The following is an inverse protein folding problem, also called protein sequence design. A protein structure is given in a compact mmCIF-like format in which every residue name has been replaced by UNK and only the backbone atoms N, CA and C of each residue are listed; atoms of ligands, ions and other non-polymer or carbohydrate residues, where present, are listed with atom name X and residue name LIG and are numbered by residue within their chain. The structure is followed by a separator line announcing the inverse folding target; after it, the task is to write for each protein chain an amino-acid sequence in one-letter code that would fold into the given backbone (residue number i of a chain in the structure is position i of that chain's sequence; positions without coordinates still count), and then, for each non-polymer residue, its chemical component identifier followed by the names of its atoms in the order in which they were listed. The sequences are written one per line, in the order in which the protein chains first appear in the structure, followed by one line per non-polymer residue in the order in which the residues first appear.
data_IF_584130018825
#
_entry.id   IF_584130018825
#
_cell.length_a   1.000
_cell.length_b   1.000
_cell.length_c   1.000
_cell.angle_alpha   90.00
_cell.angle_beta   90.00
_cell.angle_gamma   90.00
#
_symmetry.space_group_name_H-M   'P 1'
#
loop_
_entity.id
_entity.type
_entity.pdbx_description
1 polymer ?
#
# COMPACT_ATOMS: atom_id res chain seq x y z
N UNK A 1 35.00 0.79 -1.74
CA UNK A 1 34.42 0.51 -2.70
C UNK A 1 34.64 0.13 -4.35
N UNK A 2 34.14 -0.68 -4.68
CA UNK A 2 34.73 -0.94 -6.24
C UNK A 2 33.77 -2.06 -7.14
N UNK A 3 33.58 -1.42 -8.11
CA UNK A 3 32.40 -2.01 -9.05
C UNK A 3 33.59 -2.33 -10.13
N UNK A 4 33.28 -4.13 -10.24
CA UNK A 4 34.35 -4.80 -11.36
C UNK A 4 33.40 -5.32 -12.09
N UNK A 5 33.86 -5.36 -13.26
CA UNK A 5 33.14 -6.88 -14.41
C UNK A 5 34.34 -7.82 -14.16
N UNK A 6 33.58 -8.45 -14.00
CA UNK A 6 34.13 -10.23 -14.06
C UNK A 6 33.53 -11.28 -14.56
N UNK A 7 33.95 -12.80 -14.61
CA UNK A 7 33.17 -13.57 -15.38
C UNK A 7 32.92 -14.70 -14.42
N UNK A 8 32.26 -14.86 -13.64
CA UNK A 8 31.68 -15.82 -13.37
C UNK A 8 31.07 -17.09 -13.29
N UNK A 9 31.41 -18.31 -13.65
CA UNK A 9 30.91 -19.43 -14.16
C UNK A 9 30.38 -19.19 -15.61
N UNK A 10 31.28 -18.69 -16.47
CA UNK A 10 31.72 -18.65 -17.65
C UNK A 10 30.57 -17.25 -18.18
N UNK A 11 29.57 -16.81 -17.32
CA UNK A 11 28.70 -15.50 -17.66
C UNK A 11 29.46 -14.24 -17.14
N UNK A 12 29.65 -13.02 -18.26
CA UNK A 12 29.10 -11.60 -17.23
C UNK A 12 28.45 -11.50 -15.89
N UNK A 13 29.38 -11.24 -14.96
CA UNK A 13 29.17 -10.94 -13.74
C UNK A 13 29.45 -9.24 -13.47
N UNK A 14 28.51 -8.27 -12.70
CA UNK A 14 28.93 -7.47 -12.16
C UNK A 14 29.36 -7.59 -10.82
N UNK A 15 30.58 -7.16 -10.16
CA UNK A 15 30.69 -7.30 -8.65
C UNK A 15 31.05 -6.33 -7.92
N UNK A 16 30.08 -5.87 -7.11
CA UNK A 16 29.59 -4.71 -6.31
C UNK A 16 30.48 -5.04 -5.04
N UNK A 17 32.05 -4.37 -4.54
CA UNK A 17 32.55 -4.70 -3.35
C UNK A 17 32.33 -2.95 -2.29
N UNK A 18 32.54 -3.52 -1.24
CA UNK A 18 32.09 -2.62 -0.23
C UNK A 18 31.60 -2.75 1.33
N UNK A 19 31.32 -2.01 2.18
CA UNK A 19 30.51 -1.81 3.24
C UNK A 19 29.40 -1.53 3.32
N UNK A 20 27.87 -1.32 3.80
CA UNK A 20 26.60 -1.17 3.85
C UNK A 20 26.37 -0.44 3.48
N UNK A 21 26.42 1.21 3.86
CA UNK A 21 26.12 2.47 2.73
C UNK A 21 26.78 2.59 1.55
N UNK A 22 28.54 1.89 1.32
CA UNK A 22 28.81 2.11 0.13
C UNK A 22 28.39 1.54 -0.84
N UNK A 23 27.92 0.20 -0.34
CA UNK A 23 26.94 -0.90 -1.94
C UNK A 23 26.04 -0.09 -2.06
N UNK A 24 25.18 0.37 -1.05
CA UNK A 24 23.80 1.26 -1.49
C UNK A 24 24.12 2.67 -2.63
N UNK A 25 25.06 3.10 -2.22
CA UNK A 25 25.41 3.91 -2.90
C UNK A 25 25.93 3.91 -4.36
N UNK A 26 26.58 2.45 -4.35
CA UNK A 26 27.13 1.70 -5.94
C UNK A 26 26.08 1.07 -6.70
N UNK A 27 25.21 1.00 -5.66
CA UNK A 27 23.91 0.57 -6.55
C UNK A 27 23.19 1.38 -6.86
N UNK A 28 22.41 2.44 -5.84
CA UNK A 28 21.86 3.65 -6.81
C UNK A 28 22.75 4.31 -8.16
N UNK A 29 23.79 4.56 -8.05
CA UNK A 29 25.05 4.81 -8.47
C UNK A 29 24.55 4.17 -10.44
N UNK A 30 24.38 2.86 -10.38
CA UNK A 30 24.14 1.88 -11.35
C UNK A 30 22.99 2.18 -11.83
N UNK A 31 21.81 2.46 -11.25
CA UNK A 31 20.98 2.42 -11.62
C UNK A 31 20.24 3.86 -12.11
N UNK A 32 21.37 4.83 -11.38
CA UNK A 32 21.27 6.35 -12.26
C UNK A 32 21.49 6.62 -13.73
N UNK A 33 20.60 6.93 -15.12
CA UNK A 33 21.30 7.34 -15.93
C UNK A 33 21.77 8.45 -16.23
N UNK A 34 22.61 9.30 -15.05
CA UNK A 34 23.45 10.36 -15.54
C UNK A 34 24.46 9.63 -14.66
N UNK A 35 25.14 8.43 -14.16
CA UNK A 35 26.59 8.19 -14.11
C UNK A 35 27.04 7.75 -15.34
N UNK A 36 27.74 8.16 -16.13
CA UNK A 36 28.87 7.56 -17.18
C UNK A 36 28.85 6.21 -17.01
N UNK A 37 28.51 5.35 -17.70
CA UNK A 37 29.23 4.32 -18.02
C UNK A 37 30.46 4.14 -17.99
N UNK A 38 30.87 3.03 -17.33
CA UNK A 38 32.44 3.66 -17.36
C UNK A 38 33.01 2.52 -18.46
N UNK A 39 33.70 3.06 -19.12
CA UNK A 39 34.48 2.22 -20.37
C UNK A 39 35.67 1.21 -19.76
N UNK A 40 35.62 0.95 -18.83
CA UNK A 40 36.87 0.15 -17.61
C UNK A 40 36.53 -1.14 -17.27
N UNK A 41 37.12 -1.68 -16.97
CA UNK A 41 36.59 -3.21 -16.78
C UNK A 41 36.72 -3.30 -14.52
N UNK A 42 37.43 -2.07 -14.04
CA UNK A 42 37.30 -1.93 -12.64
C UNK A 42 36.79 -0.18 -12.67
N UNK A 43 36.23 0.07 -11.82
CA UNK A 43 35.70 1.43 -11.18
C UNK A 43 35.60 1.53 -9.80
N UNK A 44 36.32 2.51 -9.16
CA UNK A 44 36.15 3.40 -7.61
C UNK A 44 35.56 4.36 -7.57
N UNK A 45 34.85 4.61 -6.69
CA UNK A 45 34.06 5.97 -6.15
C UNK A 45 33.16 5.74 -6.78
N UNK A 46 32.13 5.27 -7.96
CA UNK A 46 30.94 5.73 -8.32
C UNK A 46 29.83 5.96 -7.08
N UNK A 47 29.21 6.91 -7.28
CA UNK A 47 28.83 7.55 -6.51
C UNK A 47 27.46 8.26 -7.29
N UNK A 48 26.46 8.73 -7.05
CA UNK A 48 25.81 9.22 -8.01
C UNK A 48 24.34 9.86 -6.63
N UNK A 49 23.85 11.49 -6.81
CA UNK A 49 23.60 11.61 -5.75
C UNK A 49 21.98 11.37 -6.16
N UNK A 50 20.81 10.96 -5.19
CA UNK A 50 19.55 11.26 -5.47
C UNK A 50 19.49 12.05 -5.75
N UNK A 51 18.74 12.83 -7.02
CA UNK A 51 17.36 13.81 -6.94
C UNK A 51 17.39 13.99 -6.16
N UNK A 52 17.20 15.70 -5.84
CA UNK A 52 16.05 15.75 -5.03
C UNK A 52 14.62 15.85 -5.17
N UNK A 53 14.22 15.33 -4.11
CA UNK A 53 12.45 15.26 -4.39
C UNK A 53 12.00 16.45 -5.29
N UNK A 54 11.33 15.51 -6.23
CA UNK A 54 10.36 16.17 -7.29
C UNK A 54 9.66 17.03 -6.60
N UNK A 55 9.68 18.68 -7.41
CA UNK A 55 8.20 19.73 -6.96
C UNK A 55 7.25 18.98 -7.16
N UNK A 56 6.64 20.10 -6.94
CA UNK A 56 4.55 19.73 -7.20
C UNK A 56 5.05 20.34 -8.46
N UNK A 57 5.66 21.56 -9.12
CA UNK A 57 5.75 21.44 -10.78
C UNK A 57 6.74 20.82 -11.75
N UNK A 58 6.18 20.89 -12.39
CA UNK A 58 6.66 19.57 -14.16
C UNK A 58 6.78 20.09 -15.06
N UNK A 59 7.70 20.49 -15.76
CA UNK A 59 7.71 20.81 -17.50
C UNK A 59 7.66 19.59 -17.87
N UNK A 60 6.59 19.88 -19.11
CA UNK A 60 6.11 18.36 -19.95
C UNK A 60 7.81 18.11 -20.37
N UNK A 61 8.87 18.63 -20.19
CA UNK A 61 9.87 18.15 -20.88
C UNK A 61 10.62 17.55 -19.92
N UNK A 62 10.38 17.64 -18.61
CA UNK A 62 10.68 16.71 -17.04
C UNK A 62 9.71 15.65 -17.03
N UNK A 63 8.74 16.31 -17.95
CA UNK A 63 7.81 14.50 -17.50
C UNK A 63 8.36 13.74 -18.79
N UNK A 64 9.00 13.77 -19.52
CA UNK A 64 9.68 13.14 -20.66
C UNK A 64 9.21 13.21 -21.84
N UNK A 65 8.44 14.80 -22.07
CA UNK A 65 8.15 15.22 -23.66
C UNK A 65 8.84 15.80 -24.70
N UNK A 66 10.01 15.12 -24.80
CA UNK A 66 10.82 15.15 -25.56
C UNK A 66 10.58 15.91 -27.26
N UNK A 67 9.98 16.71 -27.26
CA UNK A 67 8.92 17.96 -28.23
C UNK A 67 8.19 17.26 -28.90
N UNK A 68 6.50 17.99 -28.85
CA UNK A 68 5.85 17.66 -29.42
C UNK A 68 5.15 18.82 -30.52
N UNK A 69 4.76 17.49 -31.67
CA UNK A 69 4.31 18.30 -33.11
C UNK A 69 3.56 17.52 -33.43
N UNK A 70 2.01 17.95 -33.81
CA UNK A 70 1.25 17.61 -34.46
C UNK A 70 0.67 17.86 -36.20
N UNK A 71 1.16 17.31 -36.67
CA UNK A 71 1.00 18.12 -38.54
C UNK A 71 -0.04 17.16 -39.18
N UNK A 72 -0.60 17.88 -40.32
CA UNK A 72 -1.86 17.70 -41.12
C UNK A 72 -3.38 18.28 -41.01
N UNK A 73 -3.77 17.73 -41.99
CA UNK A 73 -5.23 17.93 -41.53
C UNK A 73 -6.09 16.59 -41.17
N UNK A 74 -7.14 16.53 -40.63
CA UNK A 74 -7.81 16.12 -39.89
C UNK A 74 -7.60 15.90 -38.70
N UNK A 75 -7.54 14.68 -38.01
CA UNK A 75 -7.44 14.87 -36.66
C UNK A 75 -6.05 14.37 -36.51
N UNK A 76 -4.86 14.94 -35.68
CA UNK A 76 -3.59 14.33 -34.84
C UNK A 76 -3.88 14.13 -33.63
N UNK A 77 -2.75 12.97 -33.18
CA UNK A 77 -3.35 13.30 -31.30
C UNK A 77 -1.36 13.46 -31.13
N UNK A 78 -1.33 13.62 -30.06
CA UNK A 78 -0.13 13.32 -29.12
C UNK A 78 -0.26 12.70 -27.04
N UNK A 79 0.43 11.72 -27.18
CA UNK A 79 0.19 11.45 -26.10
C UNK A 79 1.63 11.05 -24.72
N UNK A 80 1.10 11.61 -23.55
CA UNK A 80 2.06 12.04 -22.56
C UNK A 80 1.69 10.96 -21.43
N UNK A 81 2.58 9.99 -21.37
CA UNK A 81 2.04 9.38 -19.88
C UNK A 81 2.73 10.06 -18.95
N UNK A 82 1.93 10.22 -17.51
CA UNK A 82 1.91 11.17 -16.60
C UNK A 82 1.83 10.33 -15.19
N UNK A 83 2.96 9.93 -14.43
CA UNK A 83 2.59 9.40 -12.91
C UNK A 83 2.36 10.38 -11.77
N UNK A 84 1.69 9.99 -10.90
CA UNK A 84 1.99 10.98 -9.90
C UNK A 84 3.12 10.98 -8.99
N UNK A 85 3.93 10.20 -9.17
CA UNK A 85 5.18 9.99 -8.64
C UNK A 85 6.21 11.40 -9.03
N UNK A 86 5.84 11.27 -10.04
CA UNK A 86 6.71 12.85 -10.64
C UNK A 86 6.72 13.90 -9.85
N UNK A 87 5.90 14.28 -8.94
CA UNK A 87 5.42 15.38 -8.07
C UNK A 87 5.73 15.22 -6.99
N UNK A 88 6.68 14.14 -6.41
CA UNK A 88 7.74 13.86 -5.46
C UNK A 88 6.46 13.87 -4.22
N UNK A 89 5.42 13.43 -4.61
CA UNK A 89 4.05 13.07 -3.61
C UNK A 89 2.94 13.18 -3.86
N UNK A 90 1.71 12.56 -2.75
CA UNK A 90 0.32 12.41 -3.68
C UNK A 90 -0.20 14.12 -4.04
N UNK A 91 -1.00 13.69 -5.19
CA UNK A 91 -1.64 15.19 -5.65
C UNK A 91 -3.25 15.23 -5.08
N UNK A 92 -3.71 16.46 -5.04
CA UNK A 92 -5.27 16.07 -4.88
C UNK A 92 -6.12 17.07 -6.21
N UNK A 93 -5.53 17.94 -7.16
CA UNK A 93 -5.55 18.51 -8.11
C UNK A 93 -3.78 18.68 -9.00
N UNK A 94 -4.50 18.76 -10.04
CA UNK A 94 -3.31 19.36 -11.42
C UNK A 94 -4.14 20.69 -12.30
N UNK A 95 -2.52 21.32 -12.37
CA UNK A 95 -2.79 22.57 -13.51
C UNK A 95 -2.47 22.43 -14.00
N UNK A 96 -3.09 22.31 -15.57
CA UNK A 96 -2.53 22.58 -16.82
C UNK A 96 -2.03 23.76 -17.25
N UNK A 97 -0.60 24.34 -17.50
CA UNK A 97 -0.30 25.85 -18.58
C UNK A 97 0.54 24.90 -19.45
N UNK A 98 0.01 25.22 -20.88
CA UNK A 98 0.34 24.69 -21.99
C UNK A 98 0.30 25.61 -23.13
N UNK A 99 1.36 26.29 -23.59
CA UNK A 99 1.85 27.09 -24.77
C UNK A 99 2.50 26.35 -26.17
N UNK A 100 2.72 27.19 -27.20
CA UNK A 100 3.42 26.95 -28.00
C UNK A 100 2.86 27.72 -29.60
N UNK A 101 3.21 27.13 -30.65
CA UNK A 101 3.41 27.77 -31.82
C UNK A 101 2.49 26.45 -33.10
N UNK A 102 2.07 27.46 -34.30
CA UNK A 102 1.21 27.14 -34.99
C UNK A 102 1.22 27.51 -36.19
N UNK A 103 1.56 26.91 -36.94
CA UNK A 103 1.66 27.61 -38.63
C UNK A 103 -0.23 28.58 -38.49
N UNK A 104 0.24 29.27 -39.78
CA UNK A 104 -0.84 30.54 -40.15
C UNK A 104 -2.36 29.33 -41.15
N UNK A 105 -3.06 29.66 -40.37
CA UNK A 105 -4.29 28.95 -40.82
C UNK A 105 -4.88 29.48 -41.99
N UNK A 106 -4.96 29.17 -43.61
CA UNK A 106 -5.39 29.55 -44.27
C UNK A 106 -6.82 30.39 -44.33
N UNK A 107 -7.19 31.32 -45.60
CA UNK A 107 -8.49 31.81 -44.85
C UNK A 107 -9.57 30.83 -45.19
N UNK A 108 -10.23 30.56 -44.68
CA UNK A 108 -11.57 29.76 -45.24
C UNK A 108 -10.77 28.32 -44.24
N UNK A 109 -9.96 27.94 -43.58
CA UNK A 109 -9.33 26.62 -43.04
C UNK A 109 -10.04 27.07 -41.33
N UNK A 110 -10.24 25.66 -41.13
CA UNK A 110 -10.55 25.87 -39.10
C UNK A 110 -9.43 24.74 -38.53
N UNK A 111 -8.62 25.25 -37.75
CA UNK A 111 -7.61 24.48 -36.33
C UNK A 111 -8.25 24.74 -35.09
N UNK A 112 -8.33 23.23 -34.09
CA UNK A 112 -8.63 23.82 -32.88
C UNK A 112 -7.64 22.93 -32.24
N UNK A 113 -7.59 22.74 -31.00
CA UNK A 113 -6.44 22.53 -30.23
C UNK A 113 -7.38 22.00 -28.79
N UNK A 114 -7.88 20.40 -28.99
CA UNK A 114 -8.29 19.62 -27.58
C UNK A 114 -7.49 18.95 -26.74
N UNK A 115 -7.52 19.37 -25.47
CA UNK A 115 -6.62 18.74 -24.59
C UNK A 115 -7.63 17.70 -23.71
N UNK A 116 -6.90 16.52 -23.62
CA UNK A 116 -7.61 15.71 -22.49
C UNK A 116 -6.67 14.84 -21.32
N UNK A 117 -7.27 14.88 -20.24
CA UNK A 117 -6.79 13.98 -19.58
C UNK A 117 -7.28 12.69 -18.71
N UNK A 118 -6.95 11.53 -18.73
CA UNK A 118 -7.56 10.31 -19.19
C UNK A 118 -9.13 10.31 -19.88
N UNK A 119 -9.16 10.62 -21.12
CA UNK A 119 -10.06 10.78 -22.09
C UNK A 119 -10.97 11.71 -21.69
N UNK A 120 -11.01 12.34 -20.69
CA UNK A 120 -12.05 13.56 -20.32
C UNK A 120 -11.71 14.89 -20.74
N UNK A 121 -12.38 15.43 -21.47
CA UNK A 121 -12.16 16.85 -21.97
C UNK A 121 -11.50 18.12 -21.47
N UNK A 122 -10.45 18.52 -20.80
CA UNK A 122 -10.55 19.38 -20.25
C UNK A 122 -10.50 20.57 -20.77
N UNK A 123 -9.98 20.69 -21.81
CA UNK A 123 -10.55 22.54 -22.63
C UNK A 123 -10.24 22.11 -24.06
N UNK A 124 -10.67 22.85 -24.87
CA UNK A 124 -10.93 23.09 -26.97
C UNK A 124 -10.42 24.34 -27.16
N UNK A 125 -9.87 24.81 -27.48
CA UNK A 125 -9.32 26.14 -27.97
C UNK A 125 -9.56 26.19 -29.92
N UNK A 126 -10.23 26.83 -30.50
CA UNK A 126 -10.28 27.25 -31.86
C UNK A 126 -8.33 28.45 -31.64
N UNK A 127 -7.85 27.96 -32.72
CA UNK A 127 -6.55 28.19 -32.96
C UNK A 127 -6.93 29.35 -33.79
N UNK A 128 -6.05 30.33 -33.57
CA UNK A 128 -5.88 31.70 -34.45
C UNK A 128 -4.21 32.37 -34.44
N UNK A 129 -4.08 33.08 -35.10
CA UNK A 129 -2.51 33.79 -35.26
C UNK A 129 -2.10 32.67 -35.35
N UNK A 130 -0.58 32.93 -34.60
CA UNK A 130 0.56 31.69 -34.56
C UNK A 130 0.71 30.81 -33.32
N UNK A 131 0.61 31.45 -32.42
CA UNK A 131 0.71 31.25 -30.93
C UNK A 131 -0.30 30.31 -30.23
N UNK A 132 -0.56 29.93 -29.60
CA UNK A 132 -1.26 29.51 -28.12
C UNK A 132 -1.17 29.37 -26.98
N UNK A 133 -1.99 29.74 -25.91
CA UNK A 133 -1.40 29.46 -24.57
C UNK A 133 -3.10 29.20 -23.93
N UNK A 134 -3.17 27.99 -22.83
CA UNK A 134 -3.42 27.30 -22.87
C UNK A 134 -3.40 27.06 -21.01
N UNK A 135 -4.76 27.40 -20.41
CA UNK A 135 -4.89 26.99 -19.17
C UNK A 135 -6.03 25.71 -18.84
N UNK A 136 -5.44 24.60 -18.08
CA UNK A 136 -7.13 24.15 -17.60
C UNK A 136 -6.49 23.27 -16.41
N UNK A 137 -7.24 23.01 -15.61
CA UNK A 137 -7.62 22.09 -14.27
C UNK A 137 -8.33 20.97 -14.65
N UNK A 138 -7.32 19.71 -13.97
CA UNK A 138 -7.46 18.76 -14.14
C UNK A 138 -8.77 18.14 -12.33
N UNK A 139 -10.38 17.95 -12.29
CA UNK A 139 -10.58 17.14 -11.66
C UNK A 139 -10.08 16.48 -10.75
N UNK A 140 -10.24 16.38 -9.20
CA UNK A 140 -9.47 15.26 -8.56
C UNK A 140 -10.09 14.26 -8.63
N UNK A 141 -11.32 13.96 -9.26
CA UNK A 141 -11.96 12.68 -9.58
C UNK A 141 -11.41 11.75 -10.83
N UNK A 142 -10.89 12.57 -11.76
CA UNK A 142 -10.35 12.36 -12.86
C UNK A 142 -8.80 12.07 -12.74
N UNK A 143 -7.97 12.27 -11.45
CA UNK A 143 -6.60 11.82 -11.19
C UNK A 143 -6.69 10.06 -10.94
N UNK A 144 -5.40 9.61 -11.40
CA UNK A 144 -5.12 8.21 -10.85
C UNK A 144 -3.46 7.75 -10.99
N UNK A 145 -3.20 7.24 -10.23
CA UNK A 145 -1.56 6.71 -9.52
C UNK A 145 -0.76 7.39 -11.57
N UNK A 146 -1.49 6.96 -12.45
CA UNK A 146 -0.79 6.56 -13.66
C UNK A 146 -2.17 7.33 -14.16
N UNK A 147 -1.75 8.48 -15.37
CA UNK A 147 -2.09 9.50 -15.88
C UNK A 147 -2.08 9.50 -17.71
N UNK A 148 -2.97 9.15 -18.74
CA UNK A 148 -2.95 10.06 -19.69
C UNK A 148 -3.10 11.92 -20.36
N UNK A 149 -2.09 12.06 -20.52
CA UNK A 149 -2.41 13.89 -21.19
C UNK A 149 -2.30 13.58 -22.34
N UNK A 150 -3.70 14.18 -23.55
CA UNK A 150 -3.47 13.52 -24.72
C UNK A 150 -4.15 15.20 -25.32
N UNK A 151 -3.03 15.68 -26.11
CA UNK A 151 -3.26 16.95 -27.03
C UNK A 151 -3.56 16.01 -28.47
N UNK A 152 -5.09 16.67 -29.07
CA UNK A 152 -5.20 16.50 -30.42
C UNK A 152 -5.52 18.17 -31.24
N UNK A 153 -5.01 17.82 -32.20
CA UNK A 153 -4.91 19.01 -33.06
C UNK A 153 -6.32 18.24 -34.08
N UNK A 154 -7.26 19.08 -34.19
CA UNK A 154 -8.62 18.91 -35.34
C UNK A 154 -7.82 20.37 -36.56
N UNK A 155 -7.60 20.29 -37.67
CA UNK A 155 -7.40 20.98 -38.55
C UNK A 155 -8.28 20.35 -39.73
N UNK A 156 -9.26 21.35 -40.72
CA UNK A 156 -9.77 21.12 -41.99
C UNK A 156 -8.97 22.16 -43.05
N UNK A 157 -8.44 21.78 -44.09
CA UNK A 157 -8.00 22.78 -45.16
C UNK A 157 -9.65 23.92 -45.67
N UNK A 158 -8.80 25.03 -46.21
CA UNK A 158 -10.20 25.61 -47.12
C UNK A 158 -11.21 24.98 -47.99
N UNK A 159 -12.73 24.92 -47.79
CA UNK A 159 -13.17 24.07 -48.86
C UNK A 159 -13.65 22.74 -48.43
N UNK A 160 -12.84 22.29 -47.52
CA UNK A 160 -13.14 21.11 -46.66
C UNK A 160 -12.42 19.77 -47.37
N UNK A 161 -11.69 20.39 -48.42
CA UNK A 161 -11.19 19.04 -49.21
C UNK A 161 -9.58 18.58 -48.95
N UNK A 162 -9.86 17.45 -48.25
CA UNK A 162 -8.64 16.85 -47.35
C UNK A 162 -7.32 16.37 -48.76
N UNK A 163 -8.19 16.24 -49.96
CA UNK A 163 -7.08 15.83 -51.09
C UNK A 163 -6.65 16.41 -51.77
N UNK A 164 -5.88 17.55 -51.14
CA UNK A 164 -5.69 18.62 -51.68
C UNK A 164 -4.31 18.62 -52.69
N UNK A 165 -4.17 19.94 -53.55
CA UNK A 165 -3.12 19.53 -54.98
C UNK A 165 -2.00 19.53 -53.98
N UNK A 166 -0.85 18.87 -54.67
CA UNK A 166 0.48 19.32 -54.38
C UNK A 166 0.65 20.75 -54.35
N UNK A 167 1.12 20.88 -52.88
CA UNK A 167 1.59 22.15 -52.75
C UNK A 167 0.61 23.33 -51.49
N UNK A 168 -0.68 22.52 -50.90
CA UNK A 168 -0.92 23.01 -49.56
C UNK A 168 0.35 22.40 -48.54
N UNK A 169 0.51 23.86 -48.07
CA UNK A 169 1.80 23.66 -46.61
C UNK A 169 0.52 22.69 -45.32
N UNK A 170 0.96 21.88 -44.73
CA UNK A 170 0.03 20.92 -43.90
C UNK A 170 -0.24 21.86 -42.63
N UNK A 171 -1.08 22.00 -41.94
CA UNK A 171 -1.32 22.60 -40.69
C UNK A 171 -0.33 21.99 -39.79
N UNK A 172 0.27 22.46 -39.33
CA UNK A 172 1.62 22.02 -38.10
C UNK A 172 1.31 22.74 -36.62
N UNK A 173 1.42 22.33 -35.61
CA UNK A 173 1.54 22.87 -34.40
C UNK A 173 2.58 22.03 -33.17
N UNK A 174 3.43 22.92 -32.52
CA UNK A 174 4.30 22.73 -31.96
C UNK A 174 4.21 22.97 -30.69
N UNK A 175 4.40 22.24 -29.11
CA UNK A 175 4.41 22.87 -27.64
C UNK A 175 5.94 23.08 -27.62
N UNK A 176 5.72 24.48 -26.65
CA UNK A 176 6.60 24.58 -26.31
C UNK A 176 6.95 23.58 -24.32
N UNK A 177 7.66 22.67 -24.76
CA UNK A 177 7.68 21.58 -23.80
C UNK A 177 8.12 21.72 -22.32
N UNK A 178 9.34 22.84 -22.12
CA UNK A 178 9.83 23.39 -21.22
C UNK A 178 9.61 24.81 -20.65
N UNK A 179 8.71 25.54 -21.65
CA UNK A 179 7.64 26.37 -21.02
C UNK A 179 6.18 26.15 -20.65
N UNK A 180 5.76 24.84 -20.90
CA UNK A 180 4.37 24.22 -20.35
C UNK A 180 5.03 23.41 -19.26
N UNK A 181 3.68 23.55 -18.17
CA UNK A 181 3.38 23.00 -16.88
C UNK A 181 2.55 22.58 -16.41
N UNK A 182 2.90 21.49 -15.70
CA UNK A 182 1.97 21.08 -14.85
C UNK A 182 2.44 21.13 -13.20
N UNK A 183 1.40 21.92 -12.63
CA UNK A 183 1.39 22.03 -11.20
C UNK A 183 0.53 21.44 -10.16
N UNK A 184 0.79 20.86 -9.25
CA UNK A 184 0.23 19.92 -8.40
C UNK A 184 -0.12 20.45 -6.91
N UNK A 185 -1.33 20.70 -6.71
CA UNK A 185 -1.48 20.53 -5.40
C UNK A 185 -1.18 19.52 -4.35
N UNK A 186 -0.77 19.55 -2.96
CA UNK A 186 -0.46 18.31 -2.42
C UNK A 186 -2.08 17.89 -1.77
N UNK A 187 -1.99 16.71 -1.57
CA UNK A 187 -3.33 15.74 -1.29
C UNK A 187 -3.34 14.57 -1.88
N UNK A 188 -4.36 13.88 -1.20
CA UNK A 188 -5.10 12.81 -1.96
C UNK A 188 -5.89 13.06 -3.29
N UNK A 189 -5.95 12.04 -4.33
CA UNK A 189 -7.03 12.22 -4.77
C UNK A 189 -7.32 10.51 -5.15
N UNK A 190 -6.75 9.66 -5.25
CA UNK A 190 -6.44 8.71 -4.56
C UNK A 190 -7.28 7.34 -3.41
N UNK A 191 -8.12 6.61 -3.25
CA UNK A 191 -8.57 6.01 -2.31
C UNK A 191 -7.17 5.31 -1.55
N UNK A 192 -7.32 5.07 -0.43
CA UNK A 192 -6.19 4.37 0.19
C UNK A 192 -6.33 2.34 -0.76
N UNK A 193 -4.77 2.33 -0.88
CA UNK A 193 -4.47 1.34 -1.21
C UNK A 193 -3.12 1.01 -2.12
N UNK A 194 -3.04 -0.19 -3.42
CA UNK A 194 -2.14 0.14 -3.75
C UNK A 194 -1.64 1.08 -4.91
N UNK A 195 -2.71 1.68 -5.56
CA UNK A 195 -2.50 2.75 -6.04
C UNK A 195 -2.17 3.94 -5.33
N UNK A 196 -1.82 4.60 -4.13
CA UNK A 196 -1.51 5.01 -3.40
C UNK A 196 0.00 5.25 -3.73
N UNK A 197 0.67 3.90 -3.80
CA UNK A 197 2.43 3.45 -4.10
C UNK A 197 2.58 3.52 -6.00
N UNK A 198 3.53 4.10 -5.74
CA UNK A 198 5.08 4.49 -5.10
C UNK A 198 4.51 6.12 -4.50
N UNK A 199 3.86 6.88 -5.26
CA UNK A 199 3.62 8.68 -4.95
C UNK A 199 3.48 8.85 -3.77
N UNK A 200 2.96 8.24 -2.66
CA UNK A 200 3.29 8.60 -1.20
C UNK A 200 4.35 8.15 -0.37
N UNK A 201 5.21 8.09 -1.00
CA UNK A 201 6.76 7.38 -0.34
C UNK A 201 8.00 8.76 -0.37
N UNK A 202 7.36 9.94 -1.49
CA UNK A 202 7.86 10.98 -1.69
C UNK A 202 9.56 10.52 -2.01
N UNK A 203 9.74 9.73 -2.96
CA UNK A 203 10.80 9.26 -3.17
C UNK A 203 11.92 8.12 -1.76
N UNK A 204 11.62 8.35 -0.94
CA UNK A 204 11.69 7.77 0.39
C UNK A 204 10.75 6.49 0.77
N UNK A 205 11.87 5.27 1.17
CA UNK A 205 11.53 4.34 1.19
C UNK A 205 11.93 3.41 2.72
N UNK A 206 11.57 3.95 3.86
CA UNK A 206 11.27 3.03 5.04
C UNK A 206 11.06 1.42 4.80
N UNK A 207 12.23 1.00 5.22
CA UNK A 207 11.70 -0.55 5.13
C UNK A 207 12.18 -1.09 6.14
N UNK A 208 10.81 -2.14 6.67
CA UNK A 208 10.89 -2.65 8.35
C UNK A 208 10.74 -4.20 7.93
N UNK A 209 11.61 -5.03 8.87
CA UNK A 209 11.13 -6.23 9.29
C UNK A 209 10.81 -6.58 10.58
N UNK A 210 9.91 -7.77 10.47
CA UNK A 210 9.14 -8.36 11.40
C UNK A 210 9.46 -10.14 12.22
N UNK A 211 9.05 -9.98 12.70
CA UNK A 211 9.61 -11.03 13.74
C UNK A 211 8.40 -12.51 13.01
N UNK A 212 7.73 -12.13 11.79
CA UNK A 212 7.28 -13.21 10.79
C UNK A 212 7.92 -13.96 10.10
N UNK A 213 9.03 -13.43 10.32
CA UNK A 213 9.63 -14.59 9.64
C UNK A 213 11.40 -14.42 9.27
N UNK A 214 12.34 -15.42 9.10
CA UNK A 214 14.04 -15.38 9.70
C UNK A 214 14.07 -13.60 8.67
N UNK A 215 15.61 -13.24 8.98
CA UNK A 215 15.66 -11.82 8.52
C UNK A 215 15.94 -12.07 6.76
N UNK A 216 16.71 -13.12 6.44
CA UNK A 216 17.00 -13.40 4.91
C UNK A 216 15.50 -13.82 3.97
N UNK A 217 15.00 -14.52 4.39
CA UNK A 217 13.55 -14.25 3.58
C UNK A 217 12.38 -13.01 3.73
N UNK A 218 12.93 -12.17 4.64
CA UNK A 218 12.09 -11.25 4.57
C UNK A 218 12.86 -9.77 4.07
N UNK A 219 14.12 -10.20 3.54
CA UNK A 219 15.41 -9.69 2.81
C UNK A 219 14.67 -10.00 1.40
N UNK A 220 14.93 -10.95 1.22
CA UNK A 220 14.48 -11.82 -0.54
C UNK A 220 13.20 -10.92 -1.03
N UNK A 221 11.76 -11.02 0.62
CA UNK A 221 10.75 -10.69 -0.46
C UNK A 221 10.61 -9.45 -0.59
N UNK A 222 11.38 -8.20 0.72
CA UNK A 222 11.57 -7.05 0.33
C UNK A 222 11.58 -6.55 -0.71
N UNK A 223 13.41 -6.89 -1.06
CA UNK A 223 13.61 -6.56 -2.58
C UNK A 223 13.01 -7.03 -3.75
N UNK A 224 12.03 -8.12 -3.45
CA UNK A 224 11.07 -7.95 -4.72
C UNK A 224 10.14 -7.03 -4.73
N UNK A 225 9.48 -7.00 -3.57
CA UNK A 225 8.67 -5.40 -3.46
C UNK A 225 9.03 -4.63 -4.07
N UNK A 226 10.32 -3.84 -2.94
CA UNK A 226 11.16 -2.84 -3.64
C UNK A 226 11.26 -2.45 -5.10
N UNK A 227 11.67 -3.49 -6.04
CA UNK A 227 11.96 -3.56 -7.26
C UNK A 227 10.62 -3.13 -7.71
N UNK A 228 9.30 -4.01 -7.75
CA UNK A 228 8.48 -3.49 -8.18
C UNK A 228 7.91 -2.61 -8.11
N UNK A 229 8.15 -1.78 -7.15
CA UNK A 229 8.00 -0.38 -6.67
C UNK A 229 9.08 0.30 -7.33
N UNK A 230 10.03 0.51 -7.38
CA UNK A 230 10.89 1.27 -8.32
C UNK A 230 11.00 1.16 -9.55
N UNK A 231 10.24 0.38 -10.08
CA UNK A 231 9.28 0.11 -11.81
C UNK A 231 8.95 1.08 -12.27
N UNK A 232 7.94 1.35 -10.89
CA UNK A 232 6.38 1.96 -10.67
C UNK A 232 7.00 3.68 -10.63
N UNK A 233 7.73 3.56 -9.97
CA UNK A 233 8.45 4.98 -9.16
C UNK A 233 9.63 5.93 -10.44
N UNK A 234 8.84 7.13 -10.89
CA UNK A 234 9.28 7.99 -11.67
C UNK A 234 11.07 8.48 -11.50
N UNK A 235 11.00 8.10 -10.01
CA UNK A 235 12.70 9.03 -9.41
C UNK A 235 13.03 7.52 -8.12
N UNK A 236 14.59 7.42 -8.42
CA UNK A 236 15.34 6.72 -7.53
C UNK A 236 14.84 6.92 -6.34
N UNK A 237 14.26 5.40 -5.54
CA UNK A 237 13.91 5.89 -4.34
C UNK A 237 14.53 5.17 -3.47
N UNK A 238 14.99 6.23 -2.32
CA UNK A 238 15.91 5.85 -1.02
C UNK A 238 15.11 4.95 -0.20
N UNK A 239 15.68 3.81 -0.30
CA UNK A 239 15.65 2.98 0.28
C UNK A 239 16.45 2.60 1.08
N UNK A 240 15.72 2.55 2.77
CA UNK A 240 16.76 2.23 3.81
C UNK A 240 15.99 1.43 4.70
N UNK A 241 16.90 0.81 6.02
CA UNK A 241 16.21 -0.38 6.49
C UNK A 241 16.02 0.53 7.83
N UNK A 242 14.75 0.31 9.04
CA UNK A 242 14.31 0.66 10.12
C UNK A 242 13.81 -0.38 10.51
N UNK A 243 13.65 -0.35 12.57
CA UNK A 243 13.16 -1.22 13.28
C UNK A 243 11.58 -1.25 12.79
N UNK A 244 11.02 -2.27 12.65
CA UNK A 244 9.56 -2.02 12.76
C UNK A 244 8.90 -1.10 13.84
N UNK A 245 9.38 -1.06 14.96
CA UNK A 245 8.74 -0.01 16.20
C UNK A 245 8.56 1.01 15.54
N UNK A 246 9.96 1.51 15.34
CA UNK A 246 10.13 3.01 14.63
C UNK A 246 9.28 3.47 13.53
N UNK A 247 9.20 2.71 12.37
CA UNK A 247 8.41 2.56 11.20
C UNK A 247 6.95 2.60 12.13
N UNK A 248 6.49 1.85 12.95
CA UNK A 248 5.25 1.94 13.11
C UNK A 248 4.76 3.29 14.59
N UNK A 249 5.80 3.44 15.15
CA UNK A 249 5.69 5.20 15.22
C UNK A 249 6.03 6.20 14.75
N UNK A 250 6.36 6.14 13.46
CA UNK A 250 6.50 7.48 12.62
C UNK A 250 5.27 7.78 11.44
N UNK A 251 5.39 9.03 11.45
CA UNK A 251 4.46 9.61 10.28
C UNK A 251 5.27 8.94 8.63
N UNK A 252 6.05 8.31 8.53
CA UNK A 252 6.16 7.84 6.92
C UNK A 252 5.14 6.85 7.06
N UNK A 253 5.57 6.62 5.37
CA UNK A 253 4.91 5.63 4.55
C UNK A 253 5.96 5.21 4.53
N UNK A 254 5.66 3.21 4.40
CA UNK A 254 6.87 2.70 4.65
C UNK A 254 6.44 1.29 3.98
N UNK A 255 6.87 0.50 4.09
CA UNK A 255 7.06 -1.43 3.74
C UNK A 255 7.05 -1.98 5.22
N UNK A 256 6.71 -2.85 5.43
CA UNK A 256 6.59 -3.88 6.60
C UNK A 256 6.50 -5.29 5.99
N UNK A 257 7.88 -6.15 6.19
CA UNK A 257 8.21 -7.16 6.13
C UNK A 257 7.91 -8.50 7.24
N UNK A 258 7.37 -9.46 7.23
CA UNK A 258 7.42 -10.85 8.00
C UNK A 258 6.34 -9.98 9.10
N UNK A 259 5.63 -9.08 8.76
CA UNK A 259 4.33 -9.20 9.57
C UNK A 259 3.71 -10.45 10.35
N UNK A 260 3.48 -10.38 11.79
CA UNK A 260 2.61 -11.17 12.70
C UNK A 260 1.45 -10.73 13.04
N UNK A 261 0.80 -11.31 13.37
CA UNK A 261 -0.93 -11.37 14.11
C UNK A 261 -0.77 -10.00 14.82
N UNK A 262 0.21 -9.43 15.73
CA UNK A 262 0.25 -9.05 16.97
C UNK A 262 0.53 -7.88 16.51
N UNK A 263 1.57 -7.41 15.59
CA UNK A 263 1.29 -6.47 14.60
C UNK A 263 0.83 -6.28 13.54
N UNK A 264 -0.30 -6.73 12.88
CA UNK A 264 -1.35 -6.39 11.85
C UNK A 264 -2.11 -6.07 13.06
N UNK A 265 -2.65 -6.65 14.14
CA UNK A 265 -3.29 -6.40 14.77
C UNK A 265 -3.30 -4.15 15.66
N UNK A 266 -2.25 -4.37 16.10
CA UNK A 266 -1.21 -2.92 16.03
C UNK A 266 -1.52 -1.60 15.60
N UNK A 267 -1.90 -2.32 14.11
CA UNK A 267 -1.97 -1.26 13.21
C UNK A 267 -3.11 -1.17 12.33
N UNK A 268 -3.90 -2.20 13.19
CA UNK A 268 -5.33 -2.14 13.00
C UNK A 268 -5.47 -2.64 11.28
N UNK A 269 -4.50 -3.11 10.84
CA UNK A 269 -4.58 -3.93 9.70
C UNK A 269 -6.26 -4.61 8.87
N UNK A 270 -6.46 -3.93 7.65
CA UNK A 270 -7.55 -4.49 7.27
C UNK A 270 -7.99 -6.00 6.89
N UNK A 271 -6.90 -6.80 6.94
CA UNK A 271 -7.19 -7.99 7.05
C UNK A 271 -6.71 -8.31 8.13
N UNK A 272 -7.24 -8.80 9.44
CA UNK A 272 -6.65 -10.10 10.49
C UNK A 272 -5.56 -10.95 9.82
N UNK A 273 -4.69 -11.27 10.65
CA UNK A 273 -3.78 -12.65 10.95
C UNK A 273 -4.17 -13.44 11.32
N UNK A 274 -5.77 -14.36 11.14
CA UNK A 274 -5.93 -15.18 12.05
C UNK A 274 -6.65 -16.59 11.01
N UNK A 275 -7.04 -17.55 11.55
CA UNK A 275 -8.33 -18.44 11.09
C UNK A 275 -9.91 -17.69 11.46
N UNK A 276 -10.42 -17.75 9.92
CA UNK A 276 -12.12 -17.46 10.13
C UNK A 276 -12.34 -18.45 9.65
N UNK A 277 -14.20 -18.54 10.46
CA UNK A 277 -14.80 -19.03 10.04
C UNK A 277 -15.88 -18.09 9.87
N UNK A 278 -17.29 -18.06 8.74
CA UNK A 278 -18.31 -17.95 8.98
C UNK A 278 -19.67 -18.40 9.62
N UNK A 279 -20.43 -17.31 10.21
CA UNK A 279 -21.72 -17.83 11.27
C UNK A 279 -22.94 -18.51 9.83
N UNK A 280 -22.87 -19.22 9.72
CA UNK A 280 -24.40 -19.80 8.47
C UNK A 280 -25.30 -19.15 9.32
N UNK A 281 -25.42 -17.42 9.06
CA UNK A 281 -26.47 -17.15 9.03
C UNK A 281 -28.00 -17.82 7.86
N UNK A 282 -28.95 -18.18 8.77
CA UNK A 282 -29.64 -19.13 8.32
C UNK A 282 -30.84 -19.45 6.80
N UNK A 283 -30.12 -18.50 5.61
CA UNK A 283 -30.57 -18.05 4.34
C UNK A 283 -29.22 -17.93 3.39
N UNK A 284 -28.25 -18.04 3.70
CA UNK A 284 -27.02 -18.01 2.89
C UNK A 284 -26.00 -19.12 3.43
N UNK A 285 -25.73 -20.05 2.51
CA UNK A 285 -24.89 -21.42 2.02
C UNK A 285 -23.77 -21.32 1.42
N UNK A 286 -22.86 -19.88 1.71
CA UNK A 286 -21.72 -19.29 0.94
C UNK A 286 -20.96 -18.45 2.31
N UNK A 287 -20.06 -19.23 2.75
CA UNK A 287 -19.22 -18.57 4.17
C UNK A 287 -17.75 -18.54 3.49
N UNK A 288 -17.26 -17.64 3.00
CA UNK A 288 -15.54 -17.70 2.88
C UNK A 288 -14.72 -17.68 4.23
N UNK A 289 -14.44 -18.33 4.62
CA UNK A 289 -13.78 -18.54 6.10
C UNK A 289 -12.54 -19.59 5.32
N UNK A 290 -11.77 -18.96 6.05
CA UNK A 290 -9.83 -20.28 5.95
C UNK A 290 -9.51 -20.62 6.96
N UNK A 291 -9.01 -21.90 7.48
CA UNK A 291 -8.46 -22.50 8.21
C UNK A 291 -7.51 -22.96 7.87
N UNK A 292 -7.40 -22.61 6.20
CA UNK A 292 -5.88 -22.93 5.79
C UNK A 292 -5.47 -22.24 6.16
N UNK A 293 -3.38 -22.13 6.10
CA UNK A 293 -2.49 -20.96 6.15
C UNK A 293 -2.91 -19.98 4.79
N UNK A 294 -2.74 -18.80 4.90
CA UNK A 294 -2.18 -17.72 3.49
C UNK A 294 -1.14 -16.98 3.96
N UNK A 295 -1.03 -16.01 2.66
CA UNK A 295 -0.19 -15.06 3.00
C UNK A 295 -1.29 -13.49 2.19
N UNK A 296 -0.60 -12.55 3.04
CA UNK A 296 -0.87 -11.25 2.11
C UNK A 296 -0.47 -10.04 2.27
N UNK A 297 -0.28 -9.41 0.61
CA UNK A 297 0.11 -8.25 1.18
C UNK A 297 -0.86 -6.91 0.96
N UNK A 298 -0.79 -5.98 1.85
CA UNK A 298 -1.89 -5.11 1.89
C UNK A 298 -1.50 -3.91 2.03
N UNK A 299 -2.55 -2.77 1.44
CA UNK A 299 -1.88 -1.59 1.45
C UNK A 299 -2.95 -0.30 1.86
N UNK A 300 -2.60 0.35 3.20
CA UNK A 300 -3.53 0.33 3.83
C UNK A 300 -3.25 2.12 4.63
N UNK A 301 -4.25 3.11 4.80
CA UNK A 301 -3.94 4.44 5.52
C UNK A 301 -3.96 3.80 7.30
N UNK A 302 -2.95 4.69 7.93
CA UNK A 302 -2.72 4.26 9.48
C UNK A 302 -2.69 5.52 9.85
N UNK A 303 -3.27 6.04 10.96
CA UNK A 303 -3.54 7.35 11.50
C UNK A 303 -2.92 8.39 10.70
N UNK A 304 -3.22 8.42 9.07
CA UNK A 304 -2.76 9.50 8.38
C UNK A 304 -1.38 9.32 7.49
N UNK A 305 -0.87 8.25 8.03
CA UNK A 305 0.14 7.30 7.14
C UNK A 305 0.12 5.95 6.47
N UNK A 306 0.65 5.96 5.02
CA UNK A 306 0.51 5.12 4.02
C UNK A 306 1.60 3.78 4.35
N UNK A 307 0.77 2.15 5.04
CA UNK A 307 1.87 1.43 5.35
C UNK A 307 1.11 -0.13 3.79
N UNK A 308 2.32 -0.18 3.80
CA UNK A 308 2.10 -1.65 3.10
C UNK A 308 2.71 -2.64 4.08
N UNK A 309 1.93 -3.80 4.21
CA UNK A 309 2.21 -4.69 4.96
C UNK A 309 2.18 -6.21 3.96
N UNK A 310 3.44 -6.56 3.99
CA UNK A 310 3.18 -8.48 3.94
C UNK A 310 3.56 -9.04 5.16
N UNK A 311 2.25 -10.28 4.91
CA UNK A 311 2.82 -11.31 6.05
C UNK A 311 1.90 -12.36 5.85
N UNK A 312 1.69 -13.31 7.48
CA UNK A 312 1.43 -14.48 7.23
C UNK A 312 0.72 -14.82 7.95
N UNK A 313 -0.44 -15.95 7.94
CA UNK A 313 -0.90 -16.62 8.74
C UNK A 313 -0.63 -17.96 8.70
N UNK A 314 -0.84 -19.05 9.59
CA UNK A 314 -1.57 -20.46 9.31
C UNK A 314 -1.91 -20.61 10.86
N UNK A 315 -2.79 -22.12 11.00
CA UNK A 315 -3.38 -22.69 12.43
C UNK A 315 -2.21 -23.17 12.75
N UNK A 316 -2.32 -22.87 14.30
CA UNK A 316 -1.57 -23.20 15.13
C UNK A 316 -1.16 -25.16 15.19
N UNK A 317 -0.48 -25.57 14.55
CA UNK A 317 0.19 -26.79 14.17
C UNK A 317 0.85 -27.28 16.02
N UNK A 318 0.77 -28.71 16.21
CA UNK A 318 1.92 -28.64 17.00
C UNK A 318 3.08 -28.97 16.88
N UNK A 319 4.24 -28.56 17.23
CA UNK A 319 5.52 -28.73 16.98
C UNK A 319 6.30 -29.77 16.36
N UNK A 320 5.37 -30.89 16.21
CA UNK A 320 6.14 -32.03 15.04
C UNK A 320 5.33 -32.17 14.59
N UNK A 321 4.52 -31.21 13.85
CA UNK A 321 3.75 -30.90 12.23
C UNK A 321 4.63 -29.64 11.82
N UNK A 322 4.95 -28.84 12.69
CA UNK A 322 5.43 -27.61 12.09
C UNK A 322 6.96 -27.65 11.62
N UNK A 323 7.71 -28.50 11.87
CA UNK A 323 8.57 -29.28 11.23
C UNK A 323 8.65 -29.75 9.71
N UNK A 324 7.52 -30.29 9.69
CA UNK A 324 6.92 -30.85 8.00
C UNK A 324 6.72 -30.07 7.75
N UNK A 325 6.11 -28.38 7.95
CA UNK A 325 5.02 -27.63 7.08
C UNK A 325 6.46 -26.72 5.85
N UNK A 326 7.75 -27.51 6.00
CA UNK A 326 8.34 -27.10 4.85
C UNK A 326 7.85 -27.35 3.24
N UNK A 327 7.01 -26.58 2.73
CA UNK A 327 6.44 -26.21 1.05
C UNK A 327 5.45 -25.44 1.42
N UNK A 328 4.41 -25.94 0.25
CA UNK A 328 3.19 -24.74 -0.01
C UNK A 328 2.52 -24.12 0.82
N UNK A 329 2.56 -24.84 2.03
CA UNK A 329 1.80 -24.36 3.11
C UNK A 329 2.34 -23.35 4.36
N UNK A 330 3.57 -23.64 4.20
CA UNK A 330 4.35 -22.65 4.75
C UNK A 330 3.93 -21.22 4.63
N UNK A 331 3.55 -20.59 5.80
CA UNK A 331 3.36 -18.62 5.45
C UNK A 331 4.36 -17.94 4.89
N UNK A 332 5.68 -18.49 4.99
CA UNK A 332 6.89 -17.97 4.67
C UNK A 332 6.85 -18.02 3.48
N UNK A 333 6.87 -19.24 2.88
CA UNK A 333 6.62 -19.80 1.09
C UNK A 333 5.75 -18.75 0.54
N UNK A 334 4.47 -18.88 1.11
CA UNK A 334 3.30 -17.92 0.91
C UNK A 334 3.48 -16.32 0.75
N UNK A 335 4.09 -16.01 1.50
CA UNK A 335 4.77 -14.28 1.00
C UNK A 335 5.39 -14.16 0.14
N UNK A 336 6.43 -15.18 -0.02
CA UNK A 336 7.40 -15.21 -0.90
C UNK A 336 6.96 -15.08 -2.44
N UNK A 337 6.21 -16.03 -2.48
CA UNK A 337 5.36 -16.41 -3.58
C UNK A 337 4.36 -15.33 -4.12
N UNK A 338 3.75 -14.42 -2.83
CA UNK A 338 3.31 -12.64 -3.30
C UNK A 338 4.35 -11.69 -3.77
N UNK A 339 5.34 -11.84 -2.95
CA UNK A 339 6.70 -11.17 -3.63
C UNK A 339 7.01 -11.29 -4.97
N UNK A 340 7.08 -12.18 -5.37
CA UNK A 340 7.28 -13.05 -6.27
C UNK A 340 6.15 -12.52 -7.14
N UNK A 341 5.12 -12.90 -6.94
CA UNK A 341 4.28 -12.46 -8.03
C UNK A 341 4.00 -10.93 -8.51
N UNK A 342 4.24 -10.09 -7.40
CA UNK A 342 3.92 -8.73 -7.92
C UNK A 342 5.09 -8.44 -8.97
N UNK A 343 6.17 -9.18 -8.35
CA UNK A 343 7.48 -8.43 -9.61
C UNK A 343 6.96 -9.12 -10.57
N UNK A 344 6.92 -10.51 -11.54
CA UNK A 344 6.93 -10.90 -12.45
C UNK A 344 5.63 -10.89 -13.17
N UNK A 345 4.46 -9.81 -12.89
CA UNK A 345 3.28 -9.77 -12.95
C UNK A 345 3.61 -8.74 -14.39
N UNK A 346 2.67 -8.76 -15.23
CA UNK A 346 2.50 -8.15 -16.42
C UNK A 346 1.95 -6.48 -16.09
N UNK A 347 2.55 -5.39 -16.40
CA UNK A 347 2.35 -4.20 -15.48
C UNK A 347 2.95 -4.12 -14.24
N UNK A 348 3.59 -5.15 -13.59
CA UNK A 348 4.08 -5.30 -12.45
C UNK A 348 2.93 -4.67 -11.13
N UNK A 349 3.36 -3.90 -10.44
CA UNK A 349 3.07 -2.68 -9.43
C UNK A 349 1.67 -2.16 -10.00
N UNK A 350 1.50 -1.41 -11.05
CA UNK A 350 0.66 -0.70 -11.69
C UNK A 350 -0.73 -1.31 -11.88
N UNK A 351 -0.97 -2.96 -12.01
CA UNK A 351 -2.24 -3.66 -12.23
C UNK A 351 -2.86 -4.14 -10.48
N UNK A 352 -2.13 -3.61 -9.73
CA UNK A 352 -2.86 -3.86 -8.40
C UNK A 352 -3.26 -2.54 -7.91
N UNK A 353 -4.97 -2.68 -8.41
CA UNK A 353 -6.26 -1.47 -8.33
C UNK A 353 -6.63 -1.62 -6.74
N UNK A 354 -6.69 -2.43 -6.08
CA UNK A 354 -7.23 -2.50 -5.08
C UNK A 354 -6.09 -2.40 -3.73
N UNK A 355 -6.53 -2.93 -2.60
CA UNK A 355 -5.90 -2.79 -1.42
C UNK A 355 -5.27 -4.14 -0.40
N UNK A 356 -5.62 -5.31 -1.28
CA UNK A 356 -5.54 -6.54 -0.56
C UNK A 356 -4.85 -8.06 -2.01
N UNK A 357 -3.66 -8.50 -1.31
CA UNK A 357 -3.49 -9.05 -2.36
C UNK A 357 -3.57 -10.25 -1.69
N UNK A 358 -4.11 -11.74 -1.70
CA UNK A 358 -4.03 -13.03 -1.08
C UNK A 358 -3.87 -14.23 -2.05
N UNK A 359 -2.55 -14.63 -1.06
CA UNK A 359 -2.60 -16.23 -1.71
C UNK A 359 -2.99 -17.38 -0.51
N UNK A 360 -2.97 -18.34 -0.85
CA UNK A 360 -3.47 -19.62 -0.14
C UNK A 360 -2.68 -20.53 -1.08
N UNK A 361 -2.37 -21.57 -0.17
CA UNK A 361 -1.82 -22.90 -0.51
C UNK A 361 -1.68 -24.08 -1.41
N UNK A 362 -2.89 -23.26 -2.74
CA UNK A 362 -3.53 -23.54 -4.08
C UNK A 362 -4.10 -22.33 -4.86
N UNK A 363 -4.05 -22.35 -5.88
CA UNK A 363 -4.48 -20.97 -6.76
C UNK A 363 -3.68 -19.72 -7.33
N UNK A 364 -3.57 -18.96 -7.91
CA UNK A 364 -3.27 -17.73 -7.75
C UNK A 364 -3.44 -16.89 -6.96
N UNK A 365 -2.60 -15.63 -6.75
CA UNK A 365 -2.87 -14.60 -6.03
C UNK A 365 -4.19 -14.13 -6.08
N UNK A 366 -4.83 -13.78 -5.82
CA UNK A 366 -6.65 -12.75 -5.93
C UNK A 366 -6.09 -11.70 -5.54
N UNK A 367 -6.72 -10.90 -6.22
CA UNK A 367 -6.56 -9.03 -5.74
C UNK A 367 -8.10 -8.88 -5.33
N UNK A 368 -8.56 -8.40 -3.76
CA UNK A 368 -9.35 -8.11 -3.20
C UNK A 368 -9.51 -7.06 -2.99
N UNK A 369 -10.85 -6.39 -2.35
CA UNK A 369 -11.08 -5.15 -1.31
C UNK A 369 -11.17 -5.44 -0.52
N UNK A 370 -10.67 -4.67 0.75
CA UNK A 370 -10.81 -4.78 1.86
C UNK A 370 -12.50 -5.07 2.69
N UNK A 371 -13.30 -3.81 2.05
CA UNK A 371 -14.60 -3.61 2.32
C UNK A 371 -15.56 -4.83 1.97
N UNK A 372 -14.87 -5.74 1.05
CA UNK A 372 -15.84 -7.16 0.03
C UNK A 372 -15.31 -7.79 0.99
N UNK A 373 -14.31 -8.16 2.24
CA UNK A 373 -13.88 -8.67 3.63
C UNK A 373 -15.23 -8.26 4.83
N UNK A 374 -16.02 -9.10 5.29
CA UNK A 374 -16.31 -8.68 6.32
C UNK A 374 -15.55 -9.14 7.86
N UNK A 375 -14.64 -8.68 8.53
CA UNK A 375 -14.11 -8.71 9.71
C UNK A 375 -15.13 -9.39 10.92
N UNK A 376 -15.70 -10.38 11.26
CA UNK A 376 -16.32 -11.60 11.71
C UNK A 376 -15.79 -11.16 13.04
N UNK A 377 -16.53 -11.05 13.73
CA UNK A 377 -15.91 -10.88 15.47
C UNK A 377 -15.37 -12.51 15.74
N UNK A 378 -14.31 -12.05 16.84
CA UNK A 378 -13.44 -13.21 17.11
C UNK A 378 -14.43 -13.86 17.56
N UNK A 379 -14.35 -15.32 17.75
CA UNK A 379 -14.95 -16.15 18.56
C UNK A 379 -13.50 -16.65 19.84
N UNK A 380 -13.76 -15.21 20.82
CA UNK A 380 -13.32 -15.17 22.26
C UNK A 380 -13.80 -16.44 22.48
N UNK A 381 -13.22 -16.84 23.23
CA UNK A 381 -13.26 -17.68 23.91
C UNK A 381 -14.27 -16.74 25.56
N UNK A 382 -15.60 -16.26 25.25
CA UNK A 382 -16.15 -15.26 26.16
C UNK A 382 -16.49 -16.73 27.26
N UNK A 383 -16.91 -17.91 26.77
CA UNK A 383 -16.97 -18.89 28.31
C UNK A 383 -16.49 -18.87 29.28
N UNK A 384 -15.03 -18.88 29.29
CA UNK A 384 -13.81 -18.86 30.11
C UNK A 384 -13.52 -17.91 30.95
N UNK A 385 -13.81 -16.49 30.41
CA UNK A 385 -14.38 -15.80 31.86
C UNK A 385 -15.72 -16.00 32.37
N UNK A 386 -16.70 -16.35 31.83
CA UNK A 386 -17.65 -16.19 32.46
C UNK A 386 -17.84 -17.63 33.13
N UNK A 387 -17.43 -18.66 32.98
CA UNK A 387 -17.42 -19.86 33.85
C UNK A 387 -16.45 -19.58 34.94
N UNK A 388 -15.18 -18.95 34.81
CA UNK A 388 -14.78 -18.49 36.16
C UNK A 388 -15.71 -17.74 37.22
N UNK A 389 -16.13 -16.67 36.48
CA UNK A 389 -17.59 -15.98 37.14
C UNK A 389 -18.48 -16.59 37.75
N UNK A 390 -19.03 -17.24 37.31
CA UNK A 390 -19.98 -18.51 37.76
C UNK A 390 -19.55 -19.08 38.72
N UNK A 391 -18.36 -20.00 38.47
CA UNK A 391 -17.46 -20.94 39.41
C UNK A 391 -17.24 -19.73 41.04
N UNK A 392 -16.78 -18.47 40.44
CA UNK A 392 -16.44 -17.39 41.85
C UNK A 392 -17.88 -17.09 42.77
N UNK A 393 -19.46 -17.10 41.91
CA UNK A 393 -20.36 -16.53 42.67
C UNK A 393 -21.10 -17.96 42.92
N UNK A 394 -20.77 -18.98 42.60
CA UNK A 394 -21.22 -20.26 43.31
C UNK A 394 -19.97 -20.33 44.79
N UNK A 395 -19.14 -20.54 44.67
CA UNK A 395 -18.34 -20.39 45.59
C UNK A 395 -18.75 -19.68 46.80
N UNK A 396 -19.33 -18.10 46.09
CA UNK A 396 -19.81 -16.82 47.34
C UNK A 396 -20.73 -17.74 48.17
N UNK A 397 -21.86 -18.39 47.32
CA UNK A 397 -23.17 -18.55 47.86
C UNK A 397 -22.63 -19.68 48.98
N UNK A 398 -21.76 -20.97 48.46
CA UNK A 398 -21.69 -21.92 49.39
C UNK A 398 -20.84 -21.41 51.41
N UNK A 399 -19.81 -20.89 50.94
CA UNK A 399 -19.49 -19.63 51.98
C UNK A 399 -20.47 -19.18 52.86
N UNK A 400 -21.24 -18.82 52.17
CA UNK A 400 -22.50 -17.76 52.78
C UNK A 400 -23.65 -18.58 53.76
N UNK A 401 -23.92 -20.37 52.69
CA UNK A 401 -24.71 -21.31 53.48
C UNK A 401 -24.00 -21.65 54.38
N UNK A 402 -22.47 -21.66 54.43
CA UNK A 402 -22.33 -21.77 55.09
C UNK A 402 -21.94 -21.55 56.75
N UNK A 403 -21.42 -20.11 56.49
CA UNK A 403 -21.50 -19.48 57.73
C UNK A 403 -22.91 -19.28 58.50
N UNK A 404 -23.77 -19.11 57.48
CA UNK A 404 -25.26 -19.04 57.99
C UNK A 404 -25.43 -20.85 58.88
N UNK A 405 -25.43 -22.01 58.11
CA UNK A 405 -25.20 -23.11 59.44
C UNK A 405 -24.63 -22.64 60.58
N UNK A 406 -23.24 -22.32 60.35
CA UNK A 406 -22.28 -21.87 62.09
C UNK A 406 -22.73 -21.30 62.55
N UNK A 407 -23.39 -20.29 62.41
CA UNK A 407 -24.14 -19.17 62.71
C UNK A 407 -25.45 -19.36 63.65
N UNK A 408 -25.74 -20.21 62.99
CA UNK A 408 -27.17 -21.17 63.55
C UNK A 408 -26.86 -21.95 64.78
N UNK A 409 -25.87 -22.91 64.36
CA UNK A 409 -25.32 -23.97 65.63
C UNK A 409 -24.98 -23.08 66.47
N UNK A 410 -24.05 -22.02 66.57
CA UNK A 410 -23.59 -20.69 67.41
C UNK A 410 -25.18 -20.63 68.21
N UNK A 411 -25.79 -20.11 67.77
CA UNK A 411 -26.90 -19.64 68.65
C UNK A 411 -27.62 -20.18 69.27
N UNK A 412 -27.67 -21.71 68.59
CA UNK A 412 -28.35 -22.88 69.09
C UNK A 412 -27.87 -23.12 70.98
N UNK A 413 -26.69 -23.48 70.82
CA UNK A 413 -25.75 -23.80 71.53
C UNK A 413 -25.92 -22.57 73.15
N UNK A 414 -25.87 -21.29 72.16
CA UNK A 414 -26.23 -20.15 73.22
C UNK A 414 -27.72 -20.36 73.88
N UNK A 415 -28.63 -20.97 73.09
CA UNK A 415 -29.68 -20.39 73.52
C UNK A 415 -29.99 -21.37 74.19
N UNK A 416 -29.52 -23.01 74.31
CA UNK A 416 -29.32 -24.30 75.38
C UNK A 416 -28.84 -23.57 76.70
N UNK A 417 -27.51 -22.88 76.51
CA UNK A 417 -26.93 -22.70 77.57
C UNK A 417 -27.67 -21.46 78.57
N UNK A 418 -28.79 -20.55 78.07
CA UNK A 418 -29.70 -20.14 78.83
C UNK A 418 -30.46 -20.44 79.03
N UNK A 419 -31.45 -21.54 78.21
CA UNK A 419 -32.58 -22.67 78.81
C UNK A 419 -31.81 -23.40 80.15
N UNK A 420 -31.30 -23.59 80.03
CA UNK A 420 -30.17 -24.31 81.15
C UNK A 420 -30.11 -23.62 82.36
N UNK A 421 -29.42 -22.19 82.34
CA UNK A 421 -29.30 -21.63 83.36
C UNK A 421 -30.59 -20.75 84.25
N UNK A 422 -32.05 -20.77 82.97
CA UNK A 422 -33.23 -20.12 83.32
C UNK A 422 -33.68 -21.57 84.52
N UNK A 423 -33.52 -22.78 84.16
CA UNK A 423 -33.85 -23.94 84.86
C UNK A 423 -33.50 -24.15 86.08
N UNK A 424 -32.23 -23.99 85.86
CA UNK A 424 -31.41 -23.59 87.23
C UNK A 424 -31.49 -22.51 88.56
N UNK A 425 -32.06 -21.50 87.62
CA UNK A 425 -32.61 -20.17 88.54
C UNK A 425 -33.88 -20.20 88.83
N UNK A 426 -34.90 -21.25 88.33
CA UNK A 426 -36.40 -21.40 88.46
C UNK A 426 -36.35 -22.64 89.92
N UNK A 427 -35.32 -23.39 89.81
CA UNK A 427 -34.85 -24.46 91.05
C UNK A 427 -34.49 -23.98 92.06
N UNK A 428 -33.90 -22.40 92.01
CA UNK A 428 -33.76 -22.24 93.20
C UNK A 428 -34.86 -20.90 93.78
N UNK A 429 -35.95 -20.74 93.13
CA UNK A 429 -36.77 -19.67 93.45
C UNK A 429 -38.07 -20.61 94.75
N UNK A 430 -37.10 -20.39 96.13
CA UNK A 430 -38.33 -21.06 96.94
C UNK A 430 -39.77 -19.83 97.31
N UNK A 431 -41.09 -20.48 96.60
CA UNK A 431 -41.99 -19.69 97.49
C UNK A 431 -42.66 -19.61 98.74
N UNK A 432 -42.61 -19.13 99.03
CA UNK A 432 -43.55 -18.36 100.53
C UNK A 432 -43.46 -19.48 101.89
N UNK A 433 -42.86 -19.36 103.06
CA UNK A 433 -43.71 -18.69 103.84
C UNK A 433 -42.85 -17.54 104.73
#
# INVERSE_FOLDING_TARGET
MSTTLATEAGRPALVLAGSGEALRTAAQALASANTALADSGTVTGMTSMVPAAAGPEQTLAGLGANGVRLAGYGTQEAYLGVSQSQFGGPVSALKLHLRGTHTAIPTGGQAALSVYWNDYLLSSQTLDGDTFDLTAAVPAGQLQSRNGLKLRLTALPAGGDCSGPAGLLPMELTVDTTGSTLTGERGHSVTAGFARFPQVLGASLPVAFDDGAAAQENTLNAAALVAALQHDAADLLDVHLTDADSLLASSDAGLLVGATPATAEKVSAPLRLAGFRTVAARDIEYGVGTTAPYAVLEAFEHNGRNLLLLGGWAPDAPAEAQSAASGSSDPVALQSRLASFVQQQEGGWSELSRNLLVTQTSGNPVLLESGAITPQAEVTDGYRPLALWLAAAAAALLLAVGARIWLRRRHRRKARAFADAKEQARASDPVGN
#
